data_IF_747333271224
#
_entry.id   IF_747333271224
#
_cell.length_a   1.000
_cell.length_b   1.000
_cell.length_c   1.000
_cell.angle_alpha   90.00
_cell.angle_beta   90.00
_cell.angle_gamma   90.00
#
_symmetry.space_group_name_H-M   'P 1'
#
loop_
_entity.id
_entity.type
_entity.pdbx_description
1 polymer ?
#
# COMPACT_ATOMS: atom_id res chain seq x y z
N UNK A 1 2.18 -3.95 -5.85
CA UNK A 1 1.71 -3.84 -6.90
C UNK A 1 0.34 -4.31 -7.32
N UNK A 2 -0.55 -5.14 -6.86
CA UNK A 2 -1.71 -5.44 -6.84
C UNK A 2 -2.77 -4.61 -6.03
N UNK A 3 -2.38 -4.12 -4.48
CA UNK A 3 -2.87 -3.17 -4.25
C UNK A 3 -2.94 -1.84 -5.03
N UNK A 4 -2.24 -0.83 -5.71
CA UNK A 4 -2.00 0.02 -6.66
C UNK A 4 -2.97 -0.51 -7.88
N UNK A 5 -3.14 -1.93 -7.92
CA UNK A 5 -3.99 -2.09 -9.48
C UNK A 5 -6.19 -2.25 -8.70
N UNK A 6 -6.04 -2.51 -7.73
CA UNK A 6 -7.19 -2.70 -6.87
C UNK A 6 -7.63 -1.20 -6.89
N UNK A 7 -6.87 -0.35 -6.31
CA UNK A 7 -7.27 1.25 -6.10
C UNK A 7 -7.15 1.79 -7.50
N UNK A 8 -6.85 1.46 -8.36
CA UNK A 8 -7.05 2.25 -9.45
C UNK A 8 -8.47 1.63 -10.34
N UNK A 9 -8.43 0.02 -10.15
CA UNK A 9 -9.58 -0.51 -10.86
C UNK A 9 -10.91 0.10 -10.36
N UNK A 10 -11.28 0.18 -8.74
CA UNK A 10 -12.42 0.42 -8.29
C UNK A 10 -12.51 1.56 -7.93
N UNK A 11 -11.53 2.34 -7.20
CA UNK A 11 -11.78 3.45 -6.58
C UNK A 11 -11.77 5.00 -7.48
N UNK A 12 -11.03 4.53 -8.61
CA UNK A 12 -10.43 5.30 -9.97
C UNK A 12 -8.99 6.85 -9.26
N UNK A 13 -8.17 6.07 -8.35
CA UNK A 13 -7.42 6.75 -7.78
C UNK A 13 -6.21 6.81 -8.34
N UNK A 14 -5.73 7.50 -9.35
CA UNK A 14 -4.12 7.37 -9.52
C UNK A 14 -3.04 6.53 -8.30
N UNK A 15 -2.84 5.60 -8.62
CA UNK A 15 -1.45 5.27 -7.52
C UNK A 15 -0.05 4.34 -8.31
N UNK A 16 0.60 4.55 -7.72
CA UNK A 16 1.69 3.83 -8.35
C UNK A 16 2.35 2.78 -6.97
N UNK A 17 3.38 2.20 -7.09
CA UNK A 17 3.73 1.05 -7.05
C UNK A 17 5.13 0.67 -6.60
N UNK A 18 6.20 1.14 -5.79
CA UNK A 18 7.76 0.94 -6.07
C UNK A 18 8.67 -0.16 -5.11
N UNK A 19 9.64 -0.36 -4.98
CA UNK A 19 10.26 -1.12 -4.13
C UNK A 19 10.87 -0.06 -3.34
N UNK A 20 10.64 -0.17 -2.30
CA UNK A 20 11.36 1.06 -0.81
C UNK A 20 12.76 1.51 -1.29
N UNK A 21 13.31 0.74 -1.58
CA UNK A 21 14.78 0.93 -2.22
C UNK A 21 14.94 1.66 -3.42
N UNK A 22 13.89 1.69 -4.46
CA UNK A 22 13.64 2.56 -5.53
C UNK A 22 13.14 4.11 -5.59
N UNK A 23 12.87 4.35 -4.20
CA UNK A 23 12.37 5.33 -4.31
C UNK A 23 12.84 7.08 -3.90
N UNK A 24 14.17 6.33 -3.81
CA UNK A 24 15.31 7.52 -3.59
C UNK A 24 16.15 7.83 -5.11
N UNK A 25 15.98 6.88 -6.12
CA UNK A 25 15.97 8.15 -7.36
C UNK A 25 15.74 8.20 -8.41
N UNK A 26 13.89 9.14 -7.32
CA UNK A 26 13.93 10.00 -8.22
C UNK A 26 12.17 10.26 -7.62
N UNK A 27 11.82 9.16 -7.58
CA UNK A 27 10.16 8.99 -7.21
C UNK A 27 9.75 9.65 -5.94
N UNK A 28 10.56 9.49 -4.69
CA UNK A 28 10.68 10.24 -3.41
C UNK A 28 10.18 12.05 -4.02
N UNK A 29 10.50 12.50 -4.55
CA UNK A 29 10.13 13.84 -4.62
C UNK A 29 9.00 13.93 -4.93
N UNK A 30 8.07 13.60 -5.16
CA UNK A 30 6.57 13.41 -5.69
C UNK A 30 6.34 13.42 -4.28
N UNK A 31 6.73 13.28 -3.11
CA UNK A 31 5.65 13.25 -1.66
C UNK A 31 5.65 14.25 -1.46
N UNK A 32 4.60 14.78 -0.84
CA UNK A 32 3.92 15.95 -0.36
C UNK A 32 3.40 15.76 0.58
N UNK A 33 3.19 16.97 1.31
CA UNK A 33 2.41 16.88 2.76
C UNK A 33 1.48 16.33 2.86
N UNK A 34 0.76 15.22 3.75
CA UNK A 34 -0.16 14.49 4.03
C UNK A 34 -0.81 13.59 2.35
N UNK A 35 -0.10 13.24 1.73
CA UNK A 35 0.25 12.26 0.37
C UNK A 35 0.10 11.22 0.91
N UNK A 36 -0.65 10.35 0.97
CA UNK A 36 -0.95 8.76 1.34
C UNK A 36 0.12 7.64 0.94
N UNK A 37 0.64 7.13 1.80
CA UNK A 37 1.98 6.42 1.30
C UNK A 37 1.52 5.24 2.26
N UNK A 38 1.43 4.09 1.32
CA UNK A 38 0.68 2.52 1.84
C UNK A 38 2.15 1.80 1.41
N UNK A 39 2.84 1.80 2.95
CA UNK A 39 3.93 1.04 2.96
C UNK A 39 3.55 -0.70 3.35
N UNK A 40 4.71 -1.64 2.74
CA UNK A 40 4.69 -2.69 2.86
C UNK A 40 5.82 -3.10 3.47
N UNK A 41 5.74 -3.70 5.16
CA UNK A 41 6.94 -3.91 5.50
C UNK A 41 6.87 -5.84 6.34
N UNK A 42 6.75 -6.62 4.91
CA UNK A 42 6.49 -8.29 4.92
C UNK A 42 7.70 -9.18 5.58
N UNK A 43 8.72 -8.45 4.72
CA UNK A 43 9.64 -9.32 4.25
C UNK A 43 10.63 -8.93 5.53
N UNK A 44 11.19 -9.94 6.57
CA UNK A 44 11.74 -9.74 7.94
C UNK A 44 13.47 -9.33 7.59
N UNK A 45 14.10 -10.17 6.71
CA UNK A 45 15.17 -9.58 6.26
C UNK A 45 15.26 -8.27 5.17
N UNK A 46 14.56 -7.82 5.23
CA UNK A 46 14.40 -6.49 4.63
C UNK A 46 13.53 -5.43 5.59
N UNK A 47 13.40 -5.57 6.72
CA UNK A 47 12.36 -5.10 7.34
C UNK A 47 13.00 -3.68 7.74
N UNK A 48 14.47 -3.82 8.47
CA UNK A 48 14.76 -2.65 8.83
C UNK A 48 15.18 -1.77 7.40
N UNK A 49 15.69 -2.10 6.48
CA UNK A 49 15.92 -1.16 5.52
C UNK A 49 14.48 -0.26 4.89
N UNK A 50 13.46 -1.43 4.77
CA UNK A 50 12.03 -0.98 4.40
C UNK A 50 11.67 0.34 5.18
N UNK A 51 12.05 -0.35 6.62
CA UNK A 51 12.01 1.08 8.19
C UNK A 51 12.18 2.53 7.79
N UNK A 52 13.94 2.20 7.26
CA UNK A 52 14.49 3.50 7.13
C UNK A 52 14.02 4.24 5.86
N UNK A 53 13.71 3.99 5.00
CA UNK A 53 12.88 4.33 3.61
C UNK A 53 11.22 4.67 3.94
N UNK A 54 11.09 4.34 4.74
CA UNK A 54 9.65 5.10 5.33
C UNK A 54 9.68 6.41 6.11
N UNK A 55 10.65 6.21 6.93
CA UNK A 55 11.46 7.18 7.88
C UNK A 55 11.33 8.36 7.12
N UNK A 56 12.02 8.21 5.62
CA UNK A 56 12.53 9.15 4.77
C UNK A 56 11.17 10.12 3.92
N UNK A 57 10.08 9.21 3.70
CA UNK A 57 9.25 9.35 3.30
C UNK A 57 7.97 10.14 4.02
N UNK A 58 8.21 9.99 5.49
CA UNK A 58 7.13 10.38 6.48
C UNK A 58 8.13 11.70 6.93
N UNK A 59 9.12 11.76 6.63
CA UNK A 59 10.09 13.15 6.86
C UNK A 59 9.60 14.57 5.99
N UNK A 60 9.39 13.75 4.94
CA UNK A 60 8.75 14.83 3.68
C UNK A 60 7.12 15.20 4.23
N UNK A 61 6.40 14.82 5.08
CA UNK A 61 5.25 14.95 5.59
C UNK A 61 4.45 14.33 5.12
N UNK A 62 4.25 13.12 4.61
CA UNK A 62 3.70 12.00 3.93
C UNK A 62 2.51 11.34 5.04
N UNK A 63 1.66 11.04 4.92
CA UNK A 63 0.70 10.06 6.26
C UNK A 63 0.62 8.84 5.55
N UNK A 64 1.31 7.82 6.21
CA UNK A 64 2.10 6.69 6.34
C UNK A 64 1.00 5.09 6.68
N UNK A 65 0.40 4.60 5.92
CA UNK A 65 0.18 3.94 6.65
C UNK A 65 1.28 2.23 6.38
N UNK A 66 1.27 1.85 7.46
CA UNK A 66 2.57 0.52 7.40
C UNK A 66 1.74 -0.54 7.79
N UNK A 67 1.71 -1.50 6.34
CA UNK A 67 1.45 -2.84 6.79
C UNK A 67 2.84 -3.62 7.29
N UNK A 68 2.62 -4.67 8.44
CA UNK A 68 3.66 -5.17 8.77
C UNK A 68 3.08 -6.51 9.63
N UNK A 69 3.93 -7.18 10.06
CA UNK A 69 4.10 -8.13 11.55
C UNK A 69 3.30 -7.27 12.77
N UNK A 70 2.20 -7.73 13.23
CA UNK A 70 1.59 -7.65 14.59
C UNK A 70 2.57 -7.45 15.57
N UNK A 71 3.30 -7.99 15.69
CA UNK A 71 4.56 -8.07 16.82
C UNK A 71 5.48 -6.51 16.53
N UNK A 72 5.83 -6.29 15.54
CA UNK A 72 6.54 -4.93 15.34
C UNK A 72 6.12 -3.90 15.64
N UNK A 73 7.10 -3.05 16.93
CA UNK A 73 6.17 -2.15 17.30
C UNK A 73 6.98 -0.67 16.73
N UNK A 74 5.90 0.18 16.25
CA UNK A 74 5.91 0.63 15.39
C UNK A 74 5.59 2.18 16.06
N UNK A 75 6.68 3.31 15.95
CA UNK A 75 6.39 4.95 16.57
C UNK A 75 5.59 5.68 15.36
N UNK A 76 5.22 7.05 16.08
CA UNK A 76 4.51 7.98 15.09
C UNK A 76 5.85 8.74 14.24
N UNK A 77 7.58 8.13 14.41
CA UNK A 77 8.31 9.01 13.49
C UNK A 77 8.05 7.89 12.41
N UNK A 78 7.69 6.12 12.52
CA UNK A 78 6.99 5.84 11.56
C UNK A 78 6.35 5.45 10.34
N UNK A 79 5.17 5.60 11.15
CA UNK A 79 4.09 5.77 10.74
C UNK A 79 2.93 6.58 11.12
N UNK A 80 1.71 6.86 10.51
CA UNK A 80 0.84 7.31 11.56
C UNK A 80 -0.68 6.50 11.87
N UNK A 81 -0.36 5.68 10.86
CA UNK A 81 -1.28 4.33 11.44
C UNK A 81 -0.50 2.75 10.81
N UNK A 82 -0.58 1.71 11.49
CA UNK A 82 -0.13 0.49 11.56
C UNK A 82 -1.35 -0.72 11.26
N UNK A 83 -0.96 -1.60 10.35
CA UNK A 83 -1.67 -2.27 10.21
C UNK A 83 -0.97 -4.11 10.65
N UNK A 84 -1.09 -4.21 11.45
CA UNK A 84 -0.56 -5.29 12.28
C UNK A 84 -1.15 -7.11 11.41
N UNK A 85 0.08 -7.66 10.81
CA UNK A 85 -0.86 -8.75 9.95
C UNK A 85 0.23 -10.21 11.04
N UNK A 86 -1.28 -10.96 11.23
CA UNK A 86 -0.15 -12.12 12.06
C UNK A 86 1.03 -13.18 11.13
N UNK A 87 1.99 -13.53 12.35
CA UNK A 87 2.87 -13.85 12.01
C UNK A 87 2.51 -15.61 10.88
N UNK A 88 3.02 -15.24 9.80
CA UNK A 88 2.94 -16.95 9.14
C UNK A 88 4.32 -17.76 8.17
N UNK A 89 4.16 -18.37 7.54
CA UNK A 89 5.49 -18.81 7.03
C UNK A 89 5.81 -17.42 6.13
N UNK A 90 6.82 -17.06 5.89
CA UNK A 90 7.24 -15.77 4.63
C UNK A 90 6.71 -16.33 3.24
N UNK A 91 6.60 -17.26 2.91
CA UNK A 91 6.66 -18.14 1.76
C UNK A 91 4.68 -17.12 1.24
N UNK A 92 4.16 -17.28 2.24
CA UNK A 92 2.63 -17.49 2.62
C UNK A 92 2.58 -15.51 2.87
N UNK A 93 3.44 -15.54 3.52
CA UNK A 93 2.95 -13.68 3.36
C UNK A 93 2.35 -12.61 2.35
N UNK A 94 2.85 -12.97 1.55
CA UNK A 94 2.30 -12.24 0.22
C UNK A 94 0.57 -12.09 -0.01
N UNK A 95 0.46 -13.64 0.33
CA UNK A 95 -1.14 -13.90 0.11
C UNK A 95 -1.96 -12.91 1.32
N UNK A 96 -1.19 -12.60 2.87
CA UNK A 96 -1.93 -12.07 3.63
C UNK A 96 -1.93 -11.28 3.70
N UNK A 97 -0.76 -10.10 2.89
CA UNK A 97 -0.48 -8.97 2.53
C UNK A 97 -1.71 -8.16 1.91
N UNK A 98 -1.63 -8.92 0.85
CA UNK A 98 -2.88 -8.64 -0.18
C UNK A 98 -4.67 -8.60 0.38
N UNK A 99 -4.53 -9.38 1.38
CA UNK A 99 -5.92 -8.53 2.02
C UNK A 99 -6.15 -7.38 2.85
N UNK A 100 -5.49 -6.60 3.41
CA UNK A 100 -5.35 -5.46 3.64
C UNK A 100 -5.43 -4.43 2.93
N UNK A 101 -4.80 -4.47 1.45
CA UNK A 101 -4.52 -3.93 0.65
C UNK A 101 -6.03 -3.79 -0.55
N UNK A 102 -6.68 -4.65 -0.47
CA UNK A 102 -8.12 -4.62 -1.23
C UNK A 102 -9.05 -4.55 -0.34
N UNK A 103 -9.13 -4.54 1.19
CA UNK A 103 -10.16 -3.69 1.63
C UNK A 103 -9.86 -2.16 1.60
N UNK A 104 -8.46 -1.74 1.72
CA UNK A 104 -8.45 -0.39 1.37
C UNK A 104 -8.92 -0.05 0.19
N UNK A 105 -8.96 -0.62 -1.06
CA UNK A 105 -9.32 -0.55 -1.80
C UNK A 105 -10.65 -0.47 -2.29
N UNK A 106 -11.25 -1.39 -1.68
CA UNK A 106 -13.31 -1.55 -1.66
C UNK A 106 -13.30 -0.24 -0.34
N UNK A 107 -12.98 0.09 0.70
CA UNK A 107 -13.66 1.05 0.99
C UNK A 107 -13.18 2.42 0.73
N UNK A 108 -12.66 2.23 0.19
CA UNK A 108 -12.38 4.10 -0.43
C UNK A 108 -13.36 3.83 -1.90
N UNK A 109 -13.27 3.15 -2.46
CA UNK A 109 -14.22 3.05 -3.45
C UNK A 109 -15.93 3.26 -2.86
N UNK A 110 -16.09 2.47 -1.96
CA UNK A 110 -17.29 2.53 -1.26
C UNK A 110 -18.05 4.04 -0.84
N UNK A 111 -16.44 4.56 -0.30
CA UNK A 111 -16.80 6.19 0.70
C UNK A 111 -16.43 7.22 -0.50
N UNK A 112 -16.09 6.80 -1.52
CA UNK A 112 -16.65 7.19 -3.16
C UNK A 112 -17.72 7.53 -3.73
N UNK A 113 -18.68 6.55 -3.21
CA UNK A 113 -19.91 6.00 -4.06
C UNK A 113 -20.05 5.65 -5.40
N UNK A 114 -19.01 4.77 -5.64
CA UNK A 114 -18.31 3.98 -6.64
C UNK A 114 -19.03 2.41 -6.64
N UNK A 115 -19.47 1.88 -7.31
CA UNK A 115 -20.26 0.62 -7.72
C UNK A 115 -18.64 0.08 -7.75
N UNK A 116 -18.71 -1.30 -6.46
CA UNK A 116 -17.20 -1.83 -6.24
C UNK A 116 -17.79 -3.40 -7.26
N UNK A 117 -18.93 -3.45 -7.55
CA UNK A 117 -19.16 -5.05 -8.21
C UNK A 117 -19.51 -4.56 -9.79
N UNK A 118 -19.45 -3.81 -10.07
CA UNK A 118 -19.17 -3.35 -11.60
C UNK A 118 -18.53 -1.91 -11.76
N UNK A 119 -17.25 -1.83 -11.74
CA UNK A 119 -16.20 -0.87 -12.38
C UNK A 119 -16.70 -0.47 -13.64
N UNK A 120 -16.76 0.68 -13.91
CA UNK A 120 -17.47 1.50 -15.04
C UNK A 120 -16.41 0.98 -16.49
N UNK A 121 -15.28 0.85 -16.18
CA UNK A 121 -14.17 0.89 -17.48
C UNK A 121 -13.66 -1.02 -17.53
N UNK A 122 -13.94 -1.81 -16.93
CA UNK A 122 -13.43 -2.63 -16.67
C UNK A 122 -14.44 -4.09 -16.98
N UNK A 123 -14.32 -4.89 -17.99
CA UNK A 123 -15.27 -5.81 -18.65
C UNK A 123 -14.67 -6.83 -17.85
N UNK A 124 -15.46 -8.13 -17.15
CA UNK A 124 -14.98 -9.34 -17.35
C UNK A 124 -14.59 -10.54 -18.05
N UNK A 125 -15.06 -10.13 -19.10
CA UNK A 125 -13.89 -10.58 -20.17
C UNK A 125 -13.44 -9.62 -21.21
N UNK A 126 -12.01 -9.42 -21.93
CA UNK A 126 -11.90 -8.64 -23.16
C UNK A 126 -12.30 -9.48 -24.03
N UNK A 127 -13.33 -9.33 -24.88
CA UNK A 127 -13.40 -9.70 -26.26
C UNK A 127 -13.53 -8.97 -27.12
N UNK A 128 -11.75 -7.61 -27.18
CA UNK A 128 -11.43 -6.99 -28.21
C UNK A 128 -10.35 -8.20 -29.31
N UNK A 129 -11.05 -8.32 -30.53
CA UNK A 129 -10.23 -8.98 -31.53
C UNK A 129 -9.18 -7.34 -31.94
#
# INVERSE_FOLDING_TARGET
MEGSLKLKEISYIHSESYAAGELKHGTISLVTNNMPVIAVATQRELLDKTISNVKEVKARGAYVVLVTHGYINVDDEVADYKIGLPTIDDLLMPMLTVVPLQLIAYYTSVLRGNDVDKPRNLAKSVTVE
#
